data_IF_935706233228
#
_entry.id   IF_935706233228
#
_cell.length_a   1.000
_cell.length_b   1.000
_cell.length_c   1.000
_cell.angle_alpha   90.00
_cell.angle_beta   90.00
_cell.angle_gamma   90.00
#
_symmetry.space_group_name_H-M   'P 1'
#
loop_
_entity.id
_entity.type
_entity.pdbx_description
1 polymer ?
#
# COMPACT_ATOMS: atom_id res chain seq x y z
N UNK A 1 -15.07 -11.85 18.90
CA UNK A 1 -15.85 -11.43 17.51
C UNK A 1 -16.21 -10.09 17.69
N UNK A 2 -16.18 -9.22 17.02
CA UNK A 2 -16.27 -7.62 17.34
C UNK A 2 -16.49 -7.19 16.13
N UNK A 3 -16.37 -8.51 14.87
CA UNK A 3 -16.14 -8.17 12.99
C UNK A 3 -17.27 -7.91 12.39
N UNK A 4 -18.66 -8.11 13.39
CA UNK A 4 -20.23 -8.26 12.89
C UNK A 4 -21.22 -7.26 13.45
N UNK A 5 -20.29 -6.24 14.62
CA UNK A 5 -21.53 -5.27 15.21
C UNK A 5 -21.52 -4.39 14.45
N UNK A 6 -20.34 -3.47 13.65
CA UNK A 6 -20.51 -2.14 12.31
C UNK A 6 -21.00 -3.10 10.85
N UNK A 7 -21.50 -3.83 11.04
CA UNK A 7 -22.51 -4.23 9.85
C UNK A 7 -24.12 -3.66 9.96
N UNK A 8 -24.41 -3.98 10.83
CA UNK A 8 -26.43 -4.00 11.35
C UNK A 8 -26.65 -2.53 11.37
N UNK A 9 -26.02 -1.60 11.71
CA UNK A 9 -26.30 -0.11 11.35
C UNK A 9 -26.24 0.24 10.15
N UNK A 10 -26.97 -0.09 9.15
CA UNK A 10 -27.52 0.43 7.51
C UNK A 10 -27.24 1.73 7.30
N UNK A 11 -26.86 2.99 8.22
CA UNK A 11 -26.75 4.18 7.75
C UNK A 11 -25.47 5.31 7.61
N UNK A 12 -24.85 4.78 9.04
CA UNK A 12 -23.92 5.15 9.71
C UNK A 12 -22.15 4.47 9.62
N UNK A 13 -22.52 2.98 9.61
CA UNK A 13 -20.93 2.11 9.26
C UNK A 13 -20.27 2.27 7.75
N UNK A 14 -21.34 2.21 7.03
CA UNK A 14 -21.12 2.55 5.17
C UNK A 14 -20.08 3.54 5.05
N UNK A 15 -20.48 4.73 5.58
CA UNK A 15 -19.97 5.82 5.16
C UNK A 15 -18.43 6.36 6.02
N UNK A 16 -18.68 6.01 7.40
CA UNK A 16 -17.58 5.86 8.22
C UNK A 16 -16.15 5.11 7.98
N UNK A 17 -16.80 3.93 7.39
CA UNK A 17 -15.87 2.42 6.88
C UNK A 17 -15.15 2.87 5.66
N UNK A 18 -15.96 3.45 4.85
CA UNK A 18 -15.09 4.13 3.79
C UNK A 18 -13.95 5.55 3.90
N UNK A 19 -14.54 6.18 4.76
CA UNK A 19 -13.18 7.21 4.82
C UNK A 19 -12.55 6.54 5.42
N UNK A 20 -12.32 6.06 6.71
CA UNK A 20 -11.45 4.66 7.53
C UNK A 20 -10.33 4.12 6.08
N UNK A 21 -10.94 3.09 5.49
CA UNK A 21 -10.18 2.86 4.01
C UNK A 21 -10.19 3.86 3.35
N UNK A 22 -10.51 4.69 3.01
CA UNK A 22 -9.76 5.93 1.65
C UNK A 22 -8.59 6.39 2.62
N UNK A 23 -8.46 6.49 3.92
CA UNK A 23 -7.45 7.02 4.38
C UNK A 23 -6.33 6.16 4.61
N UNK A 24 -6.42 4.46 5.14
CA UNK A 24 -5.64 4.04 4.86
C UNK A 24 -4.73 3.26 3.52
N UNK A 25 -5.86 3.67 2.20
CA UNK A 25 -5.50 3.59 1.40
C UNK A 25 -4.10 4.81 1.00
N UNK A 26 -4.65 6.13 1.08
CA UNK A 26 -3.70 7.36 0.59
C UNK A 26 -3.06 6.88 1.68
N UNK A 27 -2.45 6.45 2.96
CA UNK A 27 -1.42 6.65 3.80
C UNK A 27 -0.39 5.81 3.37
N UNK A 28 -0.96 4.22 2.88
CA UNK A 28 -0.39 3.29 2.34
C UNK A 28 0.00 3.43 1.05
N UNK A 29 0.04 4.42 0.12
CA UNK A 29 -0.14 4.44 -1.49
C UNK A 29 0.77 5.61 -0.60
N UNK A 30 0.87 6.31 -0.23
CA UNK A 30 2.12 7.48 0.44
C UNK A 30 3.36 6.54 0.41
N UNK A 31 3.64 5.43 1.10
CA UNK A 31 4.32 5.03 1.37
C UNK A 31 5.16 3.97 0.33
N UNK A 32 4.25 3.83 -0.18
CA UNK A 32 4.88 2.84 -1.83
C UNK A 32 4.87 3.67 -2.30
N UNK A 33 4.66 4.92 -2.72
CA UNK A 33 4.95 6.07 -3.54
C UNK A 33 6.91 6.34 -3.85
N UNK A 34 6.85 6.55 -1.43
CA UNK A 34 8.40 6.63 -1.33
C UNK A 34 9.57 5.68 -1.54
N UNK A 35 8.68 4.52 -1.83
CA UNK A 35 9.73 3.33 -2.09
C UNK A 35 9.70 3.62 -3.47
N UNK A 36 8.89 3.32 -4.13
CA UNK A 36 8.97 3.89 -5.53
C UNK A 36 10.03 4.33 -6.13
N UNK A 37 10.05 5.45 -5.34
CA UNK A 37 10.93 6.66 -6.14
C UNK A 37 12.66 6.57 -5.51
N UNK A 38 12.33 6.19 -4.23
CA UNK A 38 13.57 5.19 -3.96
C UNK A 38 14.26 3.94 -4.79
N UNK A 39 13.55 3.22 -5.65
CA UNK A 39 13.34 2.16 -6.11
C UNK A 39 14.36 2.33 -7.42
N UNK A 40 13.57 3.87 -7.91
CA UNK A 40 13.96 4.93 -9.34
C UNK A 40 15.32 5.35 -9.14
N UNK A 41 15.80 5.81 -7.44
CA UNK A 41 16.57 6.59 -7.69
C UNK A 41 18.10 5.68 -7.43
N UNK A 42 17.86 4.58 -6.88
CA UNK A 42 18.87 3.47 -7.04
C UNK A 42 19.15 2.92 -8.14
N UNK A 43 18.29 2.73 -9.02
CA UNK A 43 18.20 2.93 -10.78
C UNK A 43 19.20 3.49 -11.23
N UNK A 44 18.98 5.03 -10.70
CA UNK A 44 19.85 6.15 -11.56
C UNK A 44 21.18 6.03 -11.08
N UNK A 45 21.55 5.76 -9.93
CA UNK A 45 22.17 5.96 -9.58
C UNK A 45 23.29 4.45 -9.73
N UNK A 46 22.47 3.10 -10.07
CA UNK A 46 23.33 1.91 -10.20
C UNK A 46 23.66 2.22 -11.91
N UNK A 47 24.88 1.39 -11.90
CA UNK A 47 25.34 1.33 -13.14
C UNK A 47 24.48 0.06 -14.07
N UNK A 48 23.45 -0.04 -14.33
CA UNK A 48 22.66 -0.82 -15.17
C UNK A 48 23.13 -0.58 -16.45
N UNK A 49 23.82 0.67 -17.00
CA UNK A 49 23.69 0.57 -18.40
C UNK A 49 24.67 -0.13 -19.52
N UNK A 50 24.98 -1.57 -18.68
CA UNK A 50 25.77 -2.77 -19.18
C UNK A 50 24.79 -3.33 -19.95
N UNK A 51 23.76 -3.71 -19.24
CA UNK A 51 22.75 -4.84 -19.94
C UNK A 51 21.13 -4.83 -19.13
N UNK A 52 20.20 -4.40 -19.93
CA UNK A 52 19.05 -3.77 -20.10
C UNK A 52 18.04 -5.03 -19.47
N UNK A 53 18.20 -6.01 -19.79
CA UNK A 53 17.28 -7.20 -18.92
C UNK A 53 17.70 -7.51 -17.84
N UNK A 54 18.32 -6.99 -16.69
CA UNK A 54 18.43 -7.39 -16.00
C UNK A 54 18.30 -6.06 -14.82
N UNK A 55 18.20 -5.12 -15.33
CA UNK A 55 17.27 -4.09 -15.01
C UNK A 55 15.89 -3.99 -15.23
N UNK A 56 15.45 -4.79 -16.13
CA UNK A 56 13.79 -4.89 -16.89
C UNK A 56 13.95 -6.34 -15.72
N UNK A 57 14.45 -6.68 -15.16
CA UNK A 57 13.67 -7.96 -14.23
C UNK A 57 13.84 -7.35 -12.84
N UNK A 58 14.86 -6.22 -12.64
CA UNK A 58 15.02 -6.01 -10.90
C UNK A 58 13.84 -4.96 -10.95
N UNK A 59 13.17 -4.27 -11.76
CA UNK A 59 11.94 -3.62 -11.74
C UNK A 59 10.95 -4.10 -11.47
N UNK A 60 10.72 -5.35 -12.26
CA UNK A 60 9.61 -6.25 -12.17
C UNK A 60 9.50 -6.71 -10.94
N UNK A 61 10.39 -7.45 -9.76
CA UNK A 61 10.77 -7.75 -8.82
C UNK A 61 10.25 -6.41 -7.90
N UNK A 62 10.97 -5.64 -7.77
CA UNK A 62 10.48 -4.69 -6.99
C UNK A 62 9.36 -3.98 -6.91
N UNK A 63 8.64 -3.37 -8.37
CA UNK A 63 7.60 -3.38 -8.29
C UNK A 63 6.17 -3.78 -7.56
N UNK A 64 6.49 -5.38 -7.89
CA UNK A 64 5.49 -6.43 -7.77
C UNK A 64 5.54 -6.47 -5.99
N UNK A 65 6.98 -5.86 -5.22
CA UNK A 65 6.93 -6.48 -3.72
C UNK A 65 6.45 -5.03 -3.26
N UNK A 66 6.68 -3.76 -4.26
CA UNK A 66 6.01 -2.45 -3.50
C UNK A 66 4.89 -2.76 -3.38
N UNK A 67 4.33 -2.97 -4.60
CA UNK A 67 2.64 -3.69 -4.82
C UNK A 67 2.06 -4.32 -3.35
N UNK A 68 2.46 -5.56 -3.16
CA UNK A 68 2.09 -6.49 -2.33
C UNK A 68 2.30 -5.47 -0.86
N UNK A 69 3.29 -4.89 -0.55
CA UNK A 69 3.52 -3.73 0.47
C UNK A 69 2.46 -3.27 0.69
N UNK A 70 2.06 -2.26 -0.24
CA UNK A 70 1.08 -1.32 -0.38
C UNK A 70 -0.56 -2.21 0.00
N UNK A 71 -0.86 -3.14 -0.54
CA UNK A 71 -1.82 -4.23 0.09
C UNK A 71 -2.04 -4.44 1.35
N UNK A 72 -0.64 -5.04 1.72
CA UNK A 72 -0.53 -5.36 3.09
C UNK A 72 -0.57 -4.18 4.19
N UNK A 73 -0.11 -3.54 3.72
CA UNK A 73 0.19 -1.93 4.52
C UNK A 73 -2.02 -1.51 4.87
N UNK A 74 -2.11 -1.43 3.57
CA UNK A 74 -3.96 -0.60 3.35
C UNK A 74 -4.72 -1.30 4.36
N UNK A 75 -4.82 -2.88 4.25
CA UNK A 75 -5.29 -3.62 5.01
C UNK A 75 -5.02 -3.77 6.44
N UNK A 76 -4.04 -3.38 6.49
CA UNK A 76 -3.37 -3.45 8.22
C UNK A 76 -3.72 -2.27 8.93
N UNK A 77 -3.21 -0.84 8.08
CA UNK A 77 -3.78 0.18 8.47
C UNK A 77 -5.28 0.26 8.96
N UNK A 78 -5.98 -0.20 8.00
CA UNK A 78 -7.58 -0.29 8.11
C UNK A 78 -7.85 -1.07 9.24
N UNK A 79 -7.47 -2.22 9.41
CA UNK A 79 -7.48 -2.99 11.08
C UNK A 79 -7.17 -1.96 12.12
N UNK A 80 -6.11 -1.62 11.98
CA UNK A 80 -5.68 -0.45 12.99
C UNK A 80 -7.02 0.47 13.55
N UNK A 81 -7.04 1.26 12.37
CA UNK A 81 -8.28 2.43 12.27
C UNK A 81 -9.65 1.85 13.15
N UNK A 82 -9.58 0.32 12.65
CA UNK A 82 -10.99 -0.17 13.30
C UNK A 82 -11.10 -0.55 15.00
N UNK A 83 -9.85 -0.93 15.18
CA UNK A 83 -9.53 -1.08 16.36
C UNK A 83 -8.84 -0.17 17.39
N UNK A 84 -8.90 1.18 16.63
CA UNK A 84 -8.20 1.97 17.41
C UNK A 84 -8.49 3.68 17.38
N UNK A 85 -9.83 3.36 17.66
CA UNK A 85 -10.93 4.08 18.11
C UNK A 85 -11.82 3.27 19.23
#
# INVERSE_FOLDING_TARGET
GFFFEGKLSHTLEDELFLENKRKAEINAYKVGFKLLFIVIWLMAIGMFSRNVEWCAIFMLISVSLIYALVIFLSNYLLYRYEKGE
#
